data_IF_817317985592
#
_entry.id   IF_817317985592
#
_cell.length_a   1.000
_cell.length_b   1.000
_cell.length_c   1.000
_cell.angle_alpha   90.00
_cell.angle_beta   90.00
_cell.angle_gamma   90.00
#
_symmetry.space_group_name_H-M   'P 1'
#
loop_
_entity.id
_entity.type
_entity.pdbx_description
1 polymer ?
#
# COMPACT_ATOMS: atom_id res chain seq x y z
N UNK A 1 -31.02 7.70 -25.75
CA UNK A 1 -30.43 6.69 -24.63
C UNK A 1 -28.95 7.11 -24.38
N UNK A 2 -28.79 7.88 -23.11
CA UNK A 2 -27.60 8.06 -22.62
C UNK A 2 -26.47 6.85 -22.19
N UNK A 3 -25.47 6.47 -23.20
CA UNK A 3 -24.46 5.23 -23.07
C UNK A 3 -24.15 5.14 -22.04
N UNK A 4 -24.61 3.51 -21.45
CA UNK A 4 -24.04 3.17 -20.39
C UNK A 4 -22.89 2.88 -19.72
N UNK A 5 -21.79 3.07 -20.94
CA UNK A 5 -20.14 3.15 -20.89
C UNK A 5 -20.10 4.47 -20.54
N UNK A 6 -20.29 5.87 -20.49
CA UNK A 6 -20.34 6.56 -20.80
C UNK A 6 -20.25 6.83 -18.93
N UNK A 7 -21.19 6.46 -18.06
CA UNK A 7 -21.06 6.93 -16.73
C UNK A 7 -19.99 5.78 -16.17
N UNK A 8 -19.89 5.09 -16.58
CA UNK A 8 -19.18 3.56 -15.66
C UNK A 8 -17.57 4.24 -16.02
N UNK A 9 -16.91 4.63 -17.24
CA UNK A 9 -15.87 5.42 -16.64
C UNK A 9 -15.41 6.35 -16.10
N UNK A 10 -16.53 7.30 -14.86
CA UNK A 10 -16.10 8.45 -14.05
C UNK A 10 -15.21 7.40 -12.93
N UNK A 11 -15.27 6.31 -12.76
CA UNK A 11 -15.64 5.52 -11.32
C UNK A 11 -14.12 5.42 -11.75
N UNK A 12 -12.92 5.32 -12.18
CA UNK A 12 -11.61 4.62 -12.34
C UNK A 12 -10.16 5.20 -12.67
N UNK A 13 -10.11 6.84 -12.91
CA UNK A 13 -8.69 7.35 -13.25
C UNK A 13 -7.89 7.12 -12.16
N UNK A 14 -8.18 7.47 -10.96
CA UNK A 14 -7.26 7.43 -9.80
C UNK A 14 -7.12 6.73 -8.34
N UNK A 15 -7.97 5.39 -8.45
CA UNK A 15 -8.33 4.61 -7.47
C UNK A 15 -9.92 4.99 -6.96
N UNK A 16 -10.11 6.57 -7.10
CA UNK A 16 -11.68 6.87 -6.40
C UNK A 16 -13.13 6.52 -7.69
N UNK A 17 -13.30 5.68 -6.78
CA UNK A 17 -15.15 5.19 -7.10
C UNK A 17 -15.95 6.23 -6.66
N UNK A 18 -16.41 7.24 -7.49
CA UNK A 18 -17.36 8.04 -7.19
C UNK A 18 -18.63 7.16 -7.12
N UNK A 19 -19.21 7.43 -5.76
CA UNK A 19 -20.24 6.59 -5.52
C UNK A 19 -21.22 7.82 -5.93
N UNK A 20 -21.96 7.67 -7.27
CA UNK A 20 -23.23 8.46 -7.24
C UNK A 20 -24.62 8.52 -6.47
N UNK A 21 -24.46 9.37 -5.44
CA UNK A 21 -25.55 9.75 -4.80
C UNK A 21 -26.14 8.37 -3.84
N UNK A 22 -25.13 7.43 -3.50
CA UNK A 22 -26.18 5.93 -3.17
C UNK A 22 -25.80 5.67 -1.70
N UNK A 23 -25.69 6.93 -1.17
CA UNK A 23 -25.91 6.68 1.04
C UNK A 23 -27.22 6.08 0.84
N UNK A 24 -27.65 4.83 1.15
CA UNK A 24 -28.61 4.17 1.76
C UNK A 24 -28.94 3.71 2.80
N UNK A 25 -30.10 3.93 3.45
CA UNK A 25 -30.09 3.58 5.17
C UNK A 25 -29.87 2.24 5.44
N UNK A 26 -29.74 2.34 6.18
CA UNK A 26 -29.56 0.84 7.08
C UNK A 26 -30.23 0.51 8.58
N UNK A 27 -31.44 0.37 8.35
CA UNK A 27 -32.16 0.00 9.71
C UNK A 27 -32.05 -1.62 10.30
N UNK A 28 -30.86 -2.25 9.58
CA UNK A 28 -31.29 -3.99 10.28
C UNK A 28 -29.80 -4.43 10.26
N UNK A 29 -28.84 -3.61 10.17
CA UNK A 29 -27.23 -4.32 10.29
C UNK A 29 -26.63 -3.61 11.33
N UNK A 30 -26.01 -4.65 12.18
CA UNK A 30 -24.98 -4.28 12.85
C UNK A 30 -23.66 -3.14 12.13
N UNK A 31 -23.62 -4.05 11.04
CA UNK A 31 -21.79 -3.62 10.11
C UNK A 31 -22.18 -2.78 9.13
N UNK A 32 -21.48 -1.83 9.01
CA UNK A 32 -21.71 -0.79 7.48
C UNK A 32 -21.03 -2.09 6.31
N UNK A 33 -21.44 -1.38 5.14
CA UNK A 33 -21.43 -2.76 4.10
C UNK A 33 -21.24 -1.41 2.98
N UNK A 34 -20.51 -1.93 1.38
CA UNK A 34 -21.21 -0.95 0.07
C UNK A 34 -21.11 -2.71 -0.77
N UNK A 35 -22.10 -2.32 -2.22
CA UNK A 35 -22.31 -3.47 -2.99
C UNK A 35 -21.51 -2.76 -4.08
N UNK A 36 -20.56 -3.84 -4.45
CA UNK A 36 -19.78 -3.48 -5.70
C UNK A 36 -19.95 -3.93 -6.47
N UNK A 37 -20.33 -3.50 -7.79
CA UNK A 37 -20.34 -4.45 -9.63
C UNK A 37 -19.22 -5.08 -9.22
N UNK A 38 -19.41 -6.68 -10.04
CA UNK A 38 -18.58 -7.32 -10.07
C UNK A 38 -17.25 -7.30 -10.95
N UNK A 39 -17.61 -5.84 -11.87
CA UNK A 39 -16.37 -5.82 -12.65
C UNK A 39 -15.59 -4.46 -12.24
N UNK A 40 -16.06 -4.04 -10.91
CA UNK A 40 -15.09 -3.03 -9.90
C UNK A 40 -14.55 -3.88 -9.09
N UNK A 41 -15.30 -5.21 -8.55
CA UNK A 41 -14.45 -5.89 -6.74
C UNK A 41 -13.20 -6.45 -8.31
N UNK A 42 -13.78 -7.29 -9.69
CA UNK A 42 -12.21 -7.32 -10.45
C UNK A 42 -11.42 -6.47 -10.86
N UNK A 43 -11.70 -5.03 -10.83
CA UNK A 43 -10.82 -4.04 -11.07
C UNK A 43 -9.83 -3.57 -10.00
N UNK A 44 -10.56 -3.66 -8.96
CA UNK A 44 -9.66 -3.77 -7.75
C UNK A 44 -9.22 -4.58 -6.57
N UNK A 45 -9.38 -5.78 -7.59
CA UNK A 45 -8.49 -6.81 -7.03
C UNK A 45 -8.98 -7.11 -5.46
N UNK A 46 -10.29 -6.66 -5.37
CA UNK A 46 -10.95 -7.22 -3.73
C UNK A 46 -11.87 -8.27 -3.77
N UNK A 47 -12.15 -9.05 -2.75
CA UNK A 47 -12.59 -10.41 -3.03
C UNK A 47 -14.47 -9.75 -2.13
N UNK A 48 -15.60 -10.65 -2.51
CA UNK A 48 -16.28 -10.25 -1.76
C UNK A 48 -16.27 -10.40 -0.18
N UNK A 49 -16.79 -10.11 0.73
CA UNK A 49 -16.78 -10.17 1.99
C UNK A 49 -15.34 -9.33 2.55
N UNK A 50 -14.94 -8.72 1.84
CA UNK A 50 -13.56 -8.61 2.00
C UNK A 50 -13.86 -7.02 2.58
N UNK A 51 -12.83 -6.14 3.85
CA UNK A 51 -12.96 -4.66 4.43
C UNK A 51 -12.24 -3.97 3.31
N UNK A 52 -13.08 -2.76 3.15
CA UNK A 52 -12.33 -1.74 2.42
C UNK A 52 -12.36 -0.40 3.23
N UNK A 53 -11.82 0.33 2.97
CA UNK A 53 -12.32 2.53 3.78
C UNK A 53 -12.93 2.84 3.11
N UNK A 54 -13.60 3.73 3.19
CA UNK A 54 -14.70 4.82 3.09
C UNK A 54 -13.71 5.79 4.00
N UNK A 55 -13.95 6.74 2.78
CA UNK A 55 -12.83 8.42 2.90
C UNK A 55 -13.91 9.21 2.46
N UNK A 56 -13.95 10.53 2.95
CA UNK A 56 -14.46 11.30 2.89
C UNK A 56 -14.29 12.01 3.65
N UNK A 57 -13.55 13.67 3.05
CA UNK A 57 -12.45 14.19 4.02
C UNK A 57 -11.44 13.56 4.69
N UNK A 58 -12.01 13.78 5.90
CA UNK A 58 -10.93 13.22 7.18
C UNK A 58 -11.45 12.43 7.72
N UNK A 59 -12.93 11.79 7.06
CA UNK A 59 -13.71 10.38 7.69
C UNK A 59 -13.61 9.20 7.14
N UNK A 60 -12.95 8.25 8.10
CA UNK A 60 -12.59 6.97 7.46
C UNK A 60 -13.78 5.87 8.46
N UNK A 61 -14.03 5.36 7.71
CA UNK A 61 -15.17 4.13 7.62
C UNK A 61 -14.77 2.67 7.32
N UNK A 62 -14.56 1.33 8.22
CA UNK A 62 -14.54 0.21 7.46
C UNK A 62 -15.43 0.15 7.24
N UNK A 63 -15.64 -0.51 5.69
CA UNK A 63 -17.26 -1.19 5.62
C UNK A 63 -16.65 -2.69 4.95
N UNK A 64 -17.81 -3.66 4.97
CA UNK A 64 -17.48 -4.60 4.43
C UNK A 64 -18.18 -4.56 2.93
N UNK A 65 -17.30 -5.03 1.98
CA UNK A 65 -17.76 -5.76 0.54
C UNK A 65 -18.93 -6.79 0.47
N UNK A 66 -19.62 -6.28 -0.52
CA UNK A 66 -20.94 -7.14 -1.01
C UNK A 66 -20.89 -7.10 -2.83
N UNK A 67 -21.33 -7.94 -3.12
CA UNK A 67 -21.64 -8.38 -4.65
C UNK A 67 -22.69 -7.38 -4.35
N UNK A 68 -23.65 -6.31 -5.97
CA UNK A 68 -24.41 -5.85 -6.22
C UNK A 68 -25.40 -7.20 -6.49
N UNK A 69 -26.65 -6.61 -6.06
CA UNK A 69 -27.89 -7.67 -6.21
C UNK A 69 -28.84 -7.31 -7.62
N UNK A 70 -29.54 -7.65 -7.90
CA UNK A 70 -30.93 -6.91 -9.05
C UNK A 70 -31.56 -5.63 -8.70
N UNK A 71 -31.35 -5.79 -7.41
CA UNK A 71 -32.34 -4.26 -7.05
C UNK A 71 -31.02 -2.95 -7.06
N UNK A 72 -30.05 -3.63 -7.14
CA UNK A 72 -28.87 -2.45 -7.30
C UNK A 72 -28.58 -1.55 -8.55
N UNK A 73 -29.59 -2.01 -9.63
CA UNK A 73 -29.20 -1.89 -10.98
C UNK A 73 -27.92 -1.60 -11.46
N UNK A 74 -27.19 -2.73 -10.89
CA UNK A 74 -25.67 -2.53 -11.20
C UNK A 74 -24.64 -0.99 -10.66
N UNK A 75 -25.70 -0.70 -10.14
CA UNK A 75 -25.12 1.12 -9.40
C UNK A 75 -24.03 0.57 -8.21
N UNK A 76 -22.90 1.25 -7.78
CA UNK A 76 -22.89 0.91 -6.12
C UNK A 76 -23.87 1.17 -5.11
N UNK A 77 -23.77 0.76 -3.98
CA UNK A 77 -25.06 0.84 -2.88
C UNK A 77 -24.47 0.87 -1.66
N UNK A 78 -24.20 2.32 -1.26
CA UNK A 78 -23.52 2.00 -0.07
C UNK A 78 -24.82 1.88 1.82
N UNK A 79 -24.28 1.40 2.25
CA UNK A 79 -25.56 0.61 3.60
C UNK A 79 -24.43 1.30 4.84
N UNK A 80 -25.30 2.43 5.47
CA UNK A 80 -24.74 3.38 6.99
C UNK A 80 -25.78 3.09 7.87
N UNK A 81 -25.18 3.09 8.90
CA UNK A 81 -26.07 3.48 10.01
C UNK A 81 -26.73 5.02 9.68
N UNK A 82 -27.78 5.76 10.94
CA UNK A 82 -28.02 6.82 10.83
C UNK A 82 -27.24 7.88 11.02
N UNK A 83 -26.19 7.87 12.54
CA UNK A 83 -25.27 8.27 12.62
C UNK A 83 -23.96 8.56 11.55
N UNK A 84 -23.76 7.77 11.02
CA UNK A 84 -22.59 7.61 10.35
C UNK A 84 -22.95 8.21 9.00
N UNK A 85 -24.31 8.00 8.35
CA UNK A 85 -25.01 8.70 6.92
C UNK A 85 -24.73 9.90 7.40
N UNK A 86 -24.87 10.73 8.75
CA UNK A 86 -25.47 12.00 8.87
C UNK A 86 -23.81 12.57 8.98
N UNK A 87 -22.66 12.30 9.27
CA UNK A 87 -21.37 12.55 9.49
C UNK A 87 -20.90 12.63 7.99
N UNK A 88 -21.14 11.60 7.54
CA UNK A 88 -20.20 11.47 5.46
C UNK A 88 -21.45 12.85 4.98
N UNK A 89 -22.71 13.39 5.69
CA UNK A 89 -23.27 14.19 4.74
C UNK A 89 -22.85 15.83 4.89
N UNK A 90 -22.26 15.52 6.65
CA UNK A 90 -22.19 17.18 6.57
C UNK A 90 -20.69 17.49 5.98
N UNK A 91 -20.35 16.48 5.60
CA UNK A 91 -18.65 16.44 4.71
C UNK A 91 -19.24 17.19 3.43
N UNK A 92 -19.12 18.63 3.13
CA UNK A 92 -19.29 18.74 1.77
C UNK A 92 -18.71 19.23 0.83
N UNK A 93 -18.55 19.12 -0.92
CA UNK A 93 -17.53 18.95 -1.69
C UNK A 93 -16.56 17.75 -1.81
N UNK A 94 -16.17 16.95 -0.38
CA UNK A 94 -15.35 16.02 -0.86
C UNK A 94 -15.61 14.72 -1.50
N UNK A 95 -15.61 14.59 -2.47
CA UNK A 95 -16.22 12.60 -2.89
C UNK A 95 -15.98 11.78 -2.08
N UNK A 96 -16.78 10.94 -2.13
CA UNK A 96 -16.91 9.64 -1.51
C UNK A 96 -15.72 8.77 -2.11
N UNK A 97 -14.64 8.23 -1.45
CA UNK A 97 -13.38 7.32 -1.77
C UNK A 97 -13.83 5.58 -1.30
N UNK A 98 -13.58 4.96 -2.28
CA UNK A 98 -13.19 3.61 -1.68
C UNK A 98 -11.90 3.21 -1.62
N UNK A 99 -11.48 2.76 -0.92
CA UNK A 99 -9.54 2.47 -0.28
C UNK A 99 -9.83 1.38 -0.58
N UNK A 100 -9.29 0.51 -1.30
CA UNK A 100 -9.42 -0.81 -1.35
C UNK A 100 -7.38 -1.13 -0.31
N UNK A 101 -7.54 -2.27 0.33
CA UNK A 101 -6.56 -2.82 0.62
C UNK A 101 -5.18 -3.00 -0.08
N UNK A 102 -4.30 -3.07 0.24
CA UNK A 102 -2.93 -3.10 -0.60
C UNK A 102 -2.19 -4.20 0.18
N UNK A 103 -1.58 -5.19 -0.67
CA UNK A 103 -0.81 -6.09 -0.42
C UNK A 103 0.72 -5.54 -0.61
N UNK A 104 1.61 -4.54 0.74
CA UNK A 104 2.53 -4.06 0.91
C UNK A 104 4.25 -5.32 1.51
N UNK A 105 4.98 -5.49 1.24
CA UNK A 105 6.05 -6.02 0.98
C UNK A 105 6.93 -5.11 1.62
N UNK A 106 7.41 -4.72 3.11
CA UNK A 106 8.85 -4.01 3.11
C UNK A 106 10.05 -5.16 3.13
N UNK A 107 10.60 -4.05 2.23
CA UNK A 107 12.42 -4.86 1.91
C UNK A 107 13.40 -3.75 2.70
N UNK A 108 13.54 -4.93 3.65
CA UNK A 108 14.62 -3.98 4.54
C UNK A 108 15.71 -4.48 4.38
N UNK A 109 17.10 -3.08 4.44
CA UNK A 109 18.06 -3.37 4.44
C UNK A 109 18.77 -4.44 5.54
N UNK A 110 19.68 -5.15 5.25
CA UNK A 110 20.38 -5.35 6.82
C UNK A 110 21.80 -5.67 6.24
N UNK A 111 22.51 -4.71 5.58
CA UNK A 111 23.54 -5.26 5.32
C UNK A 111 24.53 -4.40 6.26
N UNK A 112 25.90 -4.46 6.12
CA UNK A 112 26.63 -4.00 7.31
C UNK A 112 27.03 -2.63 8.15
N UNK A 113 26.44 -1.80 6.88
CA UNK A 113 26.27 -0.11 6.73
C UNK A 113 25.11 0.27 7.95
N UNK A 114 24.00 -0.89 7.98
CA UNK A 114 22.79 -0.76 8.73
C UNK A 114 23.30 -1.05 10.28
N UNK A 115 24.02 -1.16 10.43
CA UNK A 115 24.71 -0.90 12.20
C UNK A 115 25.47 0.38 12.45
N UNK A 116 26.02 1.02 11.76
CA UNK A 116 26.17 1.99 11.92
C UNK A 116 24.97 2.67 12.30
N UNK A 117 25.05 3.52 13.72
CA UNK A 117 24.48 4.77 13.88
C UNK A 117 22.96 4.08 14.64
N UNK A 118 22.79 3.23 14.67
CA UNK A 118 21.78 2.39 15.37
C UNK A 118 20.78 2.52 13.74
N UNK A 119 21.17 2.37 12.48
CA UNK A 119 20.22 2.82 11.37
C UNK A 119 19.29 1.76 11.66
N UNK A 120 19.92 0.20 11.71
CA UNK A 120 18.93 -1.24 11.79
C UNK A 120 17.45 -0.64 12.88
N UNK A 121 18.27 -0.82 13.73
CA UNK A 121 17.62 -0.27 15.33
C UNK A 121 16.21 0.45 15.18
N UNK A 122 16.81 1.71 14.41
CA UNK A 122 15.41 3.00 13.78
C UNK A 122 14.59 2.04 12.36
N UNK A 123 15.10 1.52 11.97
CA UNK A 123 14.03 0.61 10.84
C UNK A 123 13.30 -0.09 11.54
N UNK A 124 13.81 -1.01 12.47
CA UNK A 124 12.95 -2.24 13.40
C UNK A 124 11.74 -1.16 14.07
N UNK A 125 11.95 -0.09 14.99
CA UNK A 125 11.18 0.80 15.23
C UNK A 125 10.14 1.36 14.59
N UNK A 126 10.73 2.06 13.32
CA UNK A 126 9.75 2.29 12.50
C UNK A 126 8.64 1.32 11.96
N UNK A 127 9.11 0.35 11.75
CA UNK A 127 8.22 -0.82 11.33
C UNK A 127 7.03 -1.44 12.72
N UNK A 128 7.55 -1.73 13.62
CA UNK A 128 7.00 -1.77 14.74
C UNK A 128 6.06 -0.80 14.89
N UNK A 129 6.43 0.51 14.63
CA UNK A 129 5.38 1.98 14.76
C UNK A 129 4.46 1.59 13.84
N UNK A 130 5.03 1.22 12.55
CA UNK A 130 3.63 1.41 11.44
C UNK A 130 2.59 0.46 11.77
N UNK A 131 3.50 -1.39 12.10
CA UNK A 131 2.06 -2.40 12.36
C UNK A 131 1.60 -1.89 13.64
N UNK A 132 2.11 -1.64 14.31
CA UNK A 132 1.12 -1.49 15.79
C UNK A 132 0.58 0.15 15.83
N UNK A 133 0.59 1.21 15.04
CA UNK A 133 -0.33 2.26 15.17
C UNK A 133 -1.36 1.83 14.34
N UNK A 134 -2.39 1.86 16.14
CA UNK A 134 -4.15 1.38 15.77
C UNK A 134 -4.46 2.86 14.84
N UNK A 135 -4.02 3.44 14.06
CA UNK A 135 -4.50 4.22 13.13
C UNK A 135 -5.13 3.79 12.14
N UNK A 136 -6.21 3.65 12.12
CA UNK A 136 -7.15 2.76 11.42
C UNK A 136 -7.41 2.85 9.64
N UNK A 137 -6.65 3.10 8.96
CA UNK A 137 -5.68 2.98 7.80
C UNK A 137 -5.36 2.01 7.57
N UNK A 138 -4.16 1.88 8.51
CA UNK A 138 -3.10 0.47 8.34
C UNK A 138 -4.06 -0.57 8.48
N UNK A 139 -4.64 -1.21 9.20
CA UNK A 139 -5.75 -1.94 9.46
C UNK A 139 -6.31 -2.96 8.27
N UNK A 140 -6.50 -2.16 7.27
CA UNK A 140 -7.07 -3.28 6.09
C UNK A 140 -5.76 -3.70 5.45
N UNK A 141 -4.79 -3.16 4.83
CA UNK A 141 -3.67 -3.78 4.32
C UNK A 141 -3.28 -4.81 4.94
N UNK A 142 -2.26 -5.64 3.80
CA UNK A 142 -1.48 -6.54 4.31
C UNK A 142 0.13 -6.54 4.22
N UNK A 143 0.34 -6.75 5.28
CA UNK A 143 1.98 -6.33 4.88
C UNK A 143 2.55 -7.92 5.48
N UNK A 144 4.13 -7.56 4.54
CA UNK A 144 5.06 -9.05 4.74
C UNK A 144 6.04 -8.26 5.10
N UNK A 145 7.17 -8.81 5.30
CA UNK A 145 8.57 -8.48 5.63
C UNK A 145 9.63 -9.28 4.78
N UNK A 146 10.61 -8.77 4.09
CA UNK A 146 11.68 -8.99 3.87
C UNK A 146 12.81 -8.41 4.14
N UNK A 147 14.15 -9.00 4.82
CA UNK A 147 15.41 -8.78 5.02
C UNK A 147 16.33 -8.83 3.77
N UNK A 148 17.31 -8.47 3.50
CA UNK A 148 17.92 -8.30 2.08
C UNK A 148 19.63 -7.85 2.85
N UNK A 149 20.41 -8.35 2.45
CA UNK A 149 21.72 -8.20 2.33
C UNK A 149 22.76 -9.10 1.27
N UNK A 150 23.50 -9.67 1.55
CA UNK A 150 24.30 -10.75 0.34
C UNK A 150 23.20 -11.72 0.13
N UNK A 151 21.81 -12.08 0.84
CA UNK A 151 20.83 -12.81 0.55
C UNK A 151 19.47 -12.49 1.11
N UNK A 152 17.96 -12.85 -0.15
CA UNK A 152 17.22 -11.82 0.74
C UNK A 152 16.17 -13.36 1.29
N UNK A 153 15.81 -13.00 2.69
CA UNK A 153 14.98 -13.63 3.61
C UNK A 153 13.43 -13.30 3.67
N UNK A 154 12.00 -13.85 3.33
CA UNK A 154 11.38 -13.48 4.02
C UNK A 154 11.17 -14.05 5.65
N UNK A 155 11.10 -12.74 6.40
CA UNK A 155 10.94 -12.66 7.84
C UNK A 155 9.30 -12.91 8.19
N UNK A 156 8.53 -12.01 7.67
CA UNK A 156 7.10 -12.63 7.62
C UNK A 156 6.62 -12.72 6.46
N UNK A 157 5.11 -13.18 6.62
CA UNK A 157 4.88 -13.56 5.10
C UNK A 157 4.04 -11.98 5.13
N UNK A 158 2.45 -12.26 3.99
CA UNK A 158 2.10 -11.28 4.12
C UNK A 158 0.78 -11.49 4.52
N UNK A 159 0.33 -11.06 5.91
CA UNK A 159 -0.76 -11.11 6.93
C UNK A 159 -1.62 -10.08 7.30
N UNK A 160 -1.91 -9.70 8.04
CA UNK A 160 -3.16 -8.61 8.36
C UNK A 160 -2.52 -8.69 10.02
N UNK A 161 -2.38 -10.08 10.70
CA UNK A 161 -2.17 -10.36 11.76
C UNK A 161 -0.43 -9.61 12.24
N UNK A 162 -0.55 -8.22 12.47
CA UNK A 162 0.67 -7.73 12.87
C UNK A 162 1.31 -7.79 13.69
N UNK A 163 0.49 -8.33 14.90
CA UNK A 163 0.93 -8.75 16.27
C UNK A 163 2.28 -9.46 16.56
N UNK A 164 2.18 -10.15 15.01
CA UNK A 164 3.66 -11.28 15.00
C UNK A 164 5.00 -10.90 14.40
N UNK A 165 4.82 -9.52 14.26
CA UNK A 165 5.58 -8.50 12.82
C UNK A 165 6.60 -8.58 13.93
N UNK A 166 6.46 -7.34 15.07
CA UNK A 166 7.53 -7.18 15.88
C UNK A 166 8.31 -8.47 16.63
N UNK A 167 8.07 -9.47 16.84
CA UNK A 167 8.78 -10.73 17.38
C UNK A 167 9.50 -11.11 16.11
N UNK A 168 9.32 -11.35 15.13
CA UNK A 168 9.88 -11.62 13.79
C UNK A 168 11.31 -10.85 13.61
N UNK A 169 10.78 -9.33 13.69
CA UNK A 169 11.79 -8.19 13.20
C UNK A 169 13.01 -7.89 14.39
N UNK A 170 13.02 -8.78 15.49
CA UNK A 170 13.61 -8.54 16.48
C UNK A 170 15.24 -8.78 16.59
N UNK A 171 15.13 -10.23 15.49
CA UNK A 171 16.56 -10.70 15.45
C UNK A 171 17.31 -10.38 14.01
N UNK A 172 16.45 -9.68 13.53
CA UNK A 172 17.41 -8.88 12.34
C UNK A 172 19.13 -8.53 12.95
N UNK A 173 20.09 -8.45 11.62
CA UNK A 173 21.22 -8.48 12.00
C UNK A 173 21.97 -7.49 10.73
N UNK A 174 22.50 -6.90 10.98
CA UNK A 174 23.25 -6.08 9.68
C UNK A 174 24.79 -6.33 9.35
N UNK A 175 24.85 -7.16 8.43
CA UNK A 175 25.76 -7.83 8.04
C UNK A 175 25.63 -8.19 6.73
N UNK A 176 27.00 -8.43 5.79
CA UNK A 176 27.18 -8.75 4.58
C UNK A 176 27.16 -7.05 3.52
N UNK A 177 26.68 -7.68 1.93
CA UNK A 177 26.25 -6.94 1.01
C UNK A 177 25.25 -6.26 0.84
N UNK A 178 25.29 -5.41 0.05
CA UNK A 178 23.59 -4.32 0.04
C UNK A 178 23.33 -5.32 -1.62
N UNK A 179 22.97 -6.70 -1.65
CA UNK A 179 22.41 -6.94 -2.57
C UNK A 179 21.01 -6.36 -2.95
N UNK A 180 20.45 -5.60 -3.23
CA UNK A 180 19.22 -4.83 -2.81
C UNK A 180 18.02 -5.21 -4.38
N UNK A 181 18.58 -5.88 -5.74
CA UNK A 181 17.90 -6.85 -6.14
C UNK A 181 16.85 -8.43 -5.72
N UNK A 182 18.08 -8.93 -4.58
CA UNK A 182 17.37 -9.82 -4.16
C UNK A 182 16.13 -9.73 -3.45
N UNK A 183 16.49 -8.63 -2.70
CA UNK A 183 15.05 -8.26 -1.59
C UNK A 183 14.27 -7.82 -2.82
N UNK A 184 14.30 -7.28 -3.62
CA UNK A 184 13.33 -6.46 -4.48
C UNK A 184 12.60 -8.36 -4.71
N UNK A 185 13.20 -8.82 -5.60
CA UNK A 185 13.18 -10.61 -6.25
C UNK A 185 11.97 -10.82 -5.63
N UNK A 186 12.73 -11.35 -4.53
CA UNK A 186 11.70 -11.91 -3.19
C UNK A 186 10.28 -11.36 -2.55
N UNK A 187 10.40 -9.73 -2.74
CA UNK A 187 8.96 -9.19 -2.26
C UNK A 187 8.25 -9.35 -3.50
N UNK A 188 8.80 -9.38 -5.14
CA UNK A 188 7.54 -8.99 -5.67
C UNK A 188 6.96 -10.97 -5.70
N UNK A 189 8.06 -11.67 -5.59
CA UNK A 189 7.84 -13.75 -5.46
C UNK A 189 6.41 -13.27 -4.59
N UNK A 190 6.56 -12.92 -3.15
CA UNK A 190 5.31 -13.04 -2.34
C UNK A 190 4.59 -12.17 -3.15
N UNK A 191 4.02 -11.16 -3.81
CA UNK A 191 3.31 -10.40 -4.22
C UNK A 191 2.38 -11.26 -5.45
N UNK A 192 3.39 -11.95 -6.48
CA UNK A 192 3.03 -12.53 -7.31
C UNK A 192 1.60 -13.18 -7.36
N UNK A 193 1.06 -14.06 -6.92
CA UNK A 193 -0.48 -14.38 -6.54
C UNK A 193 -1.39 -13.52 -5.59
N UNK A 194 -1.20 -12.11 -5.54
CA UNK A 194 -1.98 -11.49 -4.79
C UNK A 194 -2.89 -10.61 -6.20
N UNK A 195 -4.22 -10.32 -5.61
CA UNK A 195 -5.02 -9.47 -6.58
C UNK A 195 -5.15 -7.90 -6.17
N UNK A 196 -5.31 -7.37 -4.87
CA UNK A 196 -4.80 -6.03 -4.67
C UNK A 196 -3.48 -5.62 -4.98
N UNK A 197 -3.64 -4.78 -4.91
CA UNK A 197 -2.58 -3.67 -5.30
C UNK A 197 -1.33 -3.66 -4.70
N UNK A 198 -0.22 -3.99 -5.39
CA UNK A 198 1.31 -4.55 -4.68
C UNK A 198 2.03 -3.61 -4.87
N UNK A 199 2.97 -3.09 -3.41
CA UNK A 199 3.58 -2.33 -3.20
C UNK A 199 4.76 -3.12 -2.67
N UNK A 200 5.65 -2.58 -2.70
CA UNK A 200 7.53 -2.88 -2.46
C UNK A 200 7.74 -0.87 -1.48
N UNK A 201 8.10 -0.64 -0.26
CA UNK A 201 8.42 -0.16 0.66
C UNK A 201 10.22 -0.49 0.54
N UNK A 202 11.29 -0.40 -0.13
CA UNK A 202 12.60 -0.47 -0.27
C UNK A 202 13.09 0.43 1.02
N UNK A 203 13.35 -0.48 1.97
CA UNK A 203 14.66 0.76 2.99
C UNK A 203 16.19 0.48 3.19
N UNK A 204 17.13 1.62 3.01
CA UNK A 204 18.77 1.46 2.23
C UNK A 204 18.86 2.35 2.41
N UNK A 205 19.91 2.09 2.95
CA UNK A 205 21.22 3.38 3.47
C UNK A 205 22.70 3.17 2.60
N UNK A 206 22.43 2.50 1.67
CA UNK A 206 23.62 2.00 0.90
C UNK A 206 23.71 2.04 -0.75
N UNK A 207 24.60 1.80 -1.28
CA UNK A 207 24.94 1.77 -2.31
C UNK A 207 24.98 0.00 -2.73
N UNK A 208 23.74 -0.14 -3.81
CA UNK A 208 23.75 -1.32 -4.04
C UNK A 208 25.05 -2.10 -4.67
N UNK A 209 25.35 -3.24 -4.15
CA UNK A 209 26.84 -3.78 -4.89
C UNK A 209 26.60 -3.76 -6.89
N UNK A 210 25.33 -4.25 -6.68
CA UNK A 210 24.44 -4.21 -8.81
C UNK A 210 23.40 -3.42 -9.10
N UNK A 211 23.85 -2.05 -9.39
CA UNK A 211 23.22 -1.41 -9.63
C UNK A 211 22.11 -1.85 -10.62
N UNK A 212 23.03 -2.51 -11.70
CA UNK A 212 22.04 -3.00 -12.75
C UNK A 212 21.40 -3.29 -12.72
N UNK A 213 21.47 -4.61 -11.79
CA UNK A 213 20.66 -5.49 -11.19
C UNK A 213 19.51 -5.40 -10.76
N UNK A 214 19.28 -4.08 -9.79
CA UNK A 214 18.17 -3.52 -9.09
C UNK A 214 17.34 -2.48 -10.60
N UNK A 215 18.10 -2.20 -11.05
CA UNK A 215 17.23 -1.59 -12.43
C UNK A 215 16.30 -2.68 -12.94
N UNK A 216 17.18 -3.65 -13.44
CA UNK A 216 16.39 -4.91 -14.04
C UNK A 216 15.36 -5.72 -13.40
N UNK A 217 15.40 -5.57 -11.82
CA UNK A 217 14.56 -6.26 -11.20
C UNK A 217 13.78 -5.20 -11.34
N UNK A 218 13.49 -3.68 -10.68
CA UNK A 218 12.29 -2.53 -10.77
C UNK A 218 11.60 -2.57 -12.18
N UNK A 219 12.51 -3.18 -13.48
CA UNK A 219 11.46 -3.62 -14.63
C UNK A 219 10.78 -4.68 -14.43
N UNK A 220 10.78 -5.49 -14.04
CA UNK A 220 10.21 -6.87 -13.55
C UNK A 220 9.27 -6.49 -12.53
N UNK A 221 9.46 -5.84 -11.65
CA UNK A 221 8.52 -5.19 -10.74
C UNK A 221 7.42 -4.36 -11.28
N UNK A 222 7.83 -3.54 -12.36
CA UNK A 222 6.88 -2.53 -13.38
C UNK A 222 6.06 -3.73 -13.85
N UNK A 223 6.21 -4.85 -15.12
CA UNK A 223 5.78 -5.61 -15.72
C UNK A 223 5.15 -6.56 -15.05
N UNK A 224 5.14 -6.58 -13.11
CA UNK A 224 3.84 -7.34 -12.81
C UNK A 224 3.01 -6.51 -11.82
N UNK A 225 3.04 -5.11 -12.31
CA UNK A 225 2.00 -4.42 -11.55
C UNK A 225 2.61 -4.15 -10.38
N UNK A 226 3.80 -3.99 -9.74
CA UNK A 226 4.74 -3.74 -8.62
C UNK A 226 4.75 -2.07 -8.57
N UNK A 227 4.24 -1.30 -7.42
CA UNK A 227 4.80 -0.02 -7.18
C UNK A 227 5.96 0.21 -6.51
N UNK A 228 6.94 0.63 -6.57
CA UNK A 228 8.38 0.40 -5.48
C UNK A 228 8.53 2.06 -5.17
N UNK A 229 8.21 2.31 -3.55
CA UNK A 229 8.38 3.52 -3.04
C UNK A 229 9.88 2.69 -2.37
N UNK A 230 10.90 4.16 -2.35
CA UNK A 230 12.13 3.57 -1.73
C UNK A 230 12.22 5.01 -0.76
N UNK A 231 13.35 4.83 0.23
CA UNK A 231 13.24 5.10 1.16
C UNK A 231 15.07 5.00 1.30
N UNK A 232 15.42 6.14 1.35
CA UNK A 232 16.87 6.26 1.63
C UNK A 232 17.43 6.77 3.05
N UNK A 233 18.62 6.27 3.64
CA UNK A 233 19.06 6.67 4.55
C UNK A 233 20.25 7.66 4.33
N UNK A 234 21.16 8.23 5.41
CA UNK A 234 22.08 8.62 5.04
C UNK A 234 22.65 9.97 4.48
N UNK A 235 23.70 9.92 4.30
CA UNK A 235 24.03 11.56 2.91
C UNK A 235 25.36 11.27 2.21
N UNK A 236 25.37 12.06 1.45
CA UNK A 236 26.96 11.91 0.52
C UNK A 236 26.34 10.91 0.04
N UNK A 237 27.98 10.51 -0.46
CA UNK A 237 28.49 9.29 -1.20
C UNK A 237 28.09 8.05 -1.08
N UNK A 238 27.54 8.22 0.67
CA UNK A 238 26.89 7.20 0.81
C UNK A 238 25.78 5.95 0.76
N UNK A 239 24.82 6.52 -0.49
CA UNK A 239 23.76 6.97 -0.47
C UNK A 239 23.87 6.84 -1.85
N UNK A 240 22.89 5.58 -2.94
CA UNK A 240 23.19 6.01 -4.28
C UNK A 240 21.45 6.84 -4.31
N UNK A 241 20.88 7.51 -4.40
CA UNK A 241 19.99 8.67 -4.28
C UNK A 241 19.30 8.61 -5.80
N UNK A 242 20.17 8.94 -6.38
CA UNK A 242 19.83 9.22 -8.36
C UNK A 242 19.46 7.08 -8.51
N UNK A 243 19.59 6.53 -7.99
CA UNK A 243 19.50 5.04 -8.26
C UNK A 243 18.19 4.91 -7.50
N UNK A 244 17.78 5.03 -6.52
CA UNK A 244 16.50 4.87 -5.41
C UNK A 244 15.39 5.55 -6.21
N UNK A 245 15.60 7.13 -6.46
CA UNK A 245 14.75 8.20 -6.97
C UNK A 245 14.41 7.35 -8.27
N UNK A 246 15.48 6.43 -9.26
CA UNK A 246 15.22 5.92 -10.33
C UNK A 246 14.04 5.14 -10.23
N UNK A 247 14.70 3.88 -9.78
CA UNK A 247 13.60 2.57 -9.25
C UNK A 247 12.20 3.13 -8.98
N UNK A 248 12.20 4.48 -7.93
CA UNK A 248 10.82 4.64 -7.79
C UNK A 248 9.61 5.25 -8.84
N UNK A 249 10.70 6.07 -9.71
CA UNK A 249 10.14 6.33 -10.99
C UNK A 249 9.74 5.37 -11.98
N UNK A 250 10.67 4.96 -12.43
CA UNK A 250 10.17 3.76 -13.23
C UNK A 250 8.75 2.49 -12.56
N UNK A 251 8.43 2.64 -11.67
CA UNK A 251 7.37 1.49 -11.11
C UNK A 251 6.38 2.50 -10.44
N UNK A 252 6.60 4.11 -10.60
CA UNK A 252 5.39 4.58 -10.17
C UNK A 252 5.45 4.90 -8.70
N UNK A 253 6.18 4.70 -8.22
CA UNK A 253 6.45 5.08 -6.48
C UNK A 253 6.80 6.44 -6.41
N UNK A 254 7.18 6.37 -4.90
CA UNK A 254 8.08 7.63 -4.63
C UNK A 254 9.15 7.56 -3.48
N UNK A 255 10.32 8.01 -3.93
CA UNK A 255 11.42 8.51 -3.19
C UNK A 255 11.14 9.35 -1.87
N UNK A 256 11.88 9.35 -1.07
CA UNK A 256 11.79 9.62 0.38
C UNK A 256 13.33 9.59 0.86
N UNK A 257 14.06 10.86 0.88
CA UNK A 257 15.26 11.03 1.70
C UNK A 257 14.81 10.93 3.24
N UNK A 258 15.45 10.37 3.62
CA UNK A 258 15.64 10.28 5.56
C UNK A 258 17.41 11.12 5.74
N UNK A 259 17.27 12.12 6.21
CA UNK A 259 18.56 12.70 6.68
C UNK A 259 18.70 11.75 8.37
N UNK A 260 17.64 12.26 9.11
CA UNK A 260 17.74 11.78 10.41
C UNK A 260 17.19 10.30 10.35
N UNK A 261 17.26 9.08 10.75
CA UNK A 261 16.87 7.97 10.86
C UNK A 261 15.89 7.64 11.64
N UNK A 262 16.01 8.75 12.74
CA UNK A 262 15.22 8.74 13.87
C UNK A 262 13.10 9.25 13.52
N UNK A 263 13.32 10.09 11.97
CA UNK A 263 12.24 10.47 11.55
C UNK A 263 11.73 9.44 10.63
N UNK A 264 12.33 7.99 10.25
CA UNK A 264 11.96 7.36 9.50
C UNK A 264 10.22 7.04 9.89
N UNK A 265 10.05 6.75 11.05
CA UNK A 265 8.16 5.90 11.60
C UNK A 265 7.80 7.18 10.74
N UNK A 266 8.33 8.58 10.96
CA UNK A 266 7.04 9.69 10.73
C UNK A 266 6.93 9.76 9.09
N UNK A 267 7.91 8.93 8.03
CA UNK A 267 8.24 9.07 6.65
C UNK A 267 6.93 7.70 6.12
N UNK A 268 7.35 6.67 7.13
CA UNK A 268 6.48 5.45 6.73
C UNK A 268 5.16 5.64 7.06
N UNK A 269 4.50 6.18 8.16
CA UNK A 269 3.03 5.88 8.25
C UNK A 269 2.34 6.68 7.19
N UNK A 270 2.69 8.01 6.74
CA UNK A 270 2.06 8.73 5.21
C UNK A 270 2.21 8.23 4.18
N UNK A 271 2.87 7.30 3.85
CA UNK A 271 3.56 5.83 2.80
C UNK A 271 2.33 5.33 2.38
N UNK A 272 1.61 4.76 3.79
CA UNK A 272 0.76 3.52 4.21
C UNK A 272 -0.84 4.24 3.97
N UNK A 273 -0.92 5.22 4.67
CA UNK A 273 -1.99 5.94 4.68
C UNK A 273 -2.40 7.29 3.80
N UNK A 274 -1.33 8.02 2.96
CA UNK A 274 -1.69 9.01 1.94
C UNK A 274 -2.15 8.18 0.63
N UNK A 275 -3.12 7.80 0.41
CA UNK A 275 -3.54 7.34 -0.73
C UNK A 275 -4.11 8.15 -1.60
N UNK A 276 -2.48 8.99 -2.20
CA UNK A 276 -3.12 9.47 -3.58
C UNK A 276 -2.48 8.52 -4.68
N UNK A 277 -3.16 7.74 -5.01
CA UNK A 277 -3.11 6.78 -6.08
C UNK A 277 -3.01 7.79 -7.46
N UNK A 278 -1.80 7.54 -7.79
CA UNK A 278 -1.13 8.10 -9.76
C UNK A 278 -2.41 6.91 -10.05
N UNK A 279 -2.70 7.79 -11.46
CA UNK A 279 -3.76 6.97 -12.52
C UNK A 279 -2.99 5.48 -12.45
N UNK A 280 -3.75 4.44 -12.50
CA UNK A 280 -3.26 3.05 -12.91
C UNK A 280 -2.85 3.36 -14.50
N UNK A 281 -1.69 2.82 -14.69
CA UNK A 281 -0.79 3.01 -16.04
C UNK A 281 -1.80 2.23 -16.28
N UNK A 282 -2.91 3.13 -17.74
CA UNK A 282 -3.73 2.39 -18.73
C UNK A 282 -2.62 1.60 -19.38
N UNK A 283 -3.08 -0.08 -19.72
CA UNK A 283 -2.46 -0.26 -20.86
C UNK A 283 -2.76 -0.26 -21.55
N UNK A 284 -2.78 1.01 -22.68
CA UNK A 284 -2.84 1.61 -23.61
C UNK A 284 -1.56 1.37 -24.81
N UNK A 285 -2.05 0.62 -25.47
CA UNK A 285 -0.94 -0.01 -27.20
C UNK A 285 0.47 0.19 -26.90
#
# INVERSE_FOLDING_TARGET
>A
MINKNKKMQKYSQDGIVYVERSLQKDENTSLPFIRLPGNLLKQFGISEYEFVLLKKGMLRLPVQIRKTIEEDEGKCVVRLSPRVKEAFKSVVNDPLHIVPPECIVLVVDTSGSMEEENKLVYAKEAIISLVTNETKSVTMNHIGVVEFSSSAYMISPITREFQEIPEKIKNLIADGSTEMYLGMGKARDMLKDKTNMKRIILLSDGQPQKPDLAIREAEQCKKKGVIIDTIGFGEGENIDIDLLKKIAAMTGGKFFHVREIRKLSSVMLPLVDDKKYLPAFTQDQ
#
